data_IF_077074703371
#
_entry.id   IF_077074703371
#
_cell.length_a   1.000
_cell.length_b   1.000
_cell.length_c   1.000
_cell.angle_alpha   90.00
_cell.angle_beta   90.00
_cell.angle_gamma   90.00
#
_symmetry.space_group_name_H-M   'P 1'
#
loop_
_entity.id
_entity.type
_entity.pdbx_description
1 polymer ?
#
# COMPACT_ATOMS: atom_id res chain seq x y z
N UNK A 1 27.19 44.85 24.70
CA UNK A 1 27.17 43.72 23.52
C UNK A 1 26.27 44.05 22.62
N UNK A 2 26.29 44.78 21.62
CA UNK A 2 26.98 43.95 19.96
C UNK A 2 25.24 43.69 19.14
N UNK A 3 24.66 43.82 18.27
CA UNK A 3 23.77 44.03 17.21
C UNK A 3 23.60 42.53 16.74
N UNK A 4 22.40 42.56 17.06
CA UNK A 4 21.86 41.02 16.34
C UNK A 4 21.87 41.37 14.74
N UNK A 5 22.48 40.31 13.83
CA UNK A 5 22.46 40.64 12.45
C UNK A 5 21.47 39.13 11.95
N UNK A 6 20.19 39.32 11.26
CA UNK A 6 19.67 38.67 10.60
C UNK A 6 19.24 38.88 8.96
N UNK A 7 20.58 38.42 8.21
CA UNK A 7 20.20 38.36 6.97
C UNK A 7 18.77 37.97 6.29
N UNK A 8 18.07 38.43 5.37
CA UNK A 8 17.25 38.44 4.75
C UNK A 8 17.70 37.79 3.27
N UNK A 9 17.58 36.83 2.94
CA UNK A 9 17.98 36.32 1.69
C UNK A 9 16.97 35.20 0.93
N UNK A 10 17.02 35.52 -0.75
CA UNK A 10 15.95 34.36 -0.98
C UNK A 10 14.34 35.13 -1.56
N UNK A 11 13.75 34.68 -2.31
CA UNK A 11 14.28 35.01 -4.36
C UNK A 11 13.09 35.48 -4.81
N UNK A 12 13.52 36.20 -6.16
CA UNK A 12 12.90 36.84 -7.16
C UNK A 12 11.52 36.06 -7.90
N UNK A 13 10.78 36.57 -8.60
CA UNK A 13 10.08 36.05 -9.50
C UNK A 13 11.22 36.46 -10.93
N UNK A 14 10.65 35.10 -12.21
CA UNK A 14 11.55 35.20 -12.42
C UNK A 14 9.77 35.90 -13.98
N UNK A 15 10.39 36.62 -15.05
CA UNK A 15 9.57 37.21 -15.82
C UNK A 15 9.19 36.21 -17.00
N UNK A 16 7.94 36.23 -17.68
CA UNK A 16 8.08 36.56 -18.99
C UNK A 16 9.22 36.35 -20.12
N UNK A 17 9.32 35.89 -20.83
CA UNK A 17 10.11 35.80 -22.30
C UNK A 17 9.32 35.93 -23.88
N UNK A 18 9.14 36.84 -24.37
CA UNK A 18 8.68 36.75 -25.30
C UNK A 18 9.26 36.28 -26.61
N UNK A 19 9.18 35.19 -27.35
CA UNK A 19 10.16 34.94 -28.82
C UNK A 19 9.27 35.35 -30.01
N UNK A 20 10.04 36.26 -30.82
CA UNK A 20 9.83 36.70 -31.91
C UNK A 20 9.52 36.01 -32.93
N UNK A 21 8.81 35.82 -33.91
CA UNK A 21 8.68 35.15 -35.30
C UNK A 21 9.32 36.15 -36.38
N UNK A 22 10.50 35.15 -36.94
CA UNK A 22 10.38 35.81 -38.21
C UNK A 22 10.38 34.30 -39.62
N UNK A 23 9.92 34.48 -40.37
CA UNK A 23 9.68 33.87 -41.64
C UNK A 23 10.71 33.33 -42.43
N UNK A 24 10.12 31.55 -42.19
CA UNK A 24 10.07 31.28 -43.97
C UNK A 24 10.57 29.71 -44.33
N UNK A 25 10.21 28.87 -44.58
CA UNK A 25 10.24 27.89 -45.60
C UNK A 25 9.98 26.44 -44.99
N UNK A 26 9.37 25.72 -45.49
CA UNK A 26 8.87 24.10 -45.59
C UNK A 26 9.37 23.29 -44.13
N UNK A 27 8.28 23.36 -43.96
CA UNK A 27 7.25 21.82 -42.89
C UNK A 27 6.41 21.16 -44.03
N UNK A 28 6.13 20.62 -44.58
CA UNK A 28 4.82 19.76 -44.98
C UNK A 28 3.53 19.89 -44.10
N UNK A 29 2.75 20.43 -44.82
CA UNK A 29 1.32 20.16 -43.71
C UNK A 29 0.79 18.89 -43.83
N UNK A 30 1.11 17.71 -42.87
CA UNK A 30 0.38 16.82 -42.90
C UNK A 30 -0.64 16.85 -41.68
N UNK A 31 -1.53 17.27 -41.40
CA UNK A 31 -2.67 17.46 -40.74
C UNK A 31 -2.73 15.98 -40.38
N UNK A 32 -1.75 15.57 -39.42
CA UNK A 32 -2.65 14.50 -38.93
C UNK A 32 -1.81 13.86 -37.44
N UNK A 33 -2.74 14.43 -36.70
CA UNK A 33 -2.57 13.56 -35.22
C UNK A 33 -3.11 15.16 -34.33
N UNK A 34 -4.03 15.74 -34.72
CA UNK A 34 -5.68 15.81 -33.60
C UNK A 34 -5.57 14.55 -32.72
N UNK A 35 -4.56 14.96 -31.50
CA UNK A 35 -5.32 13.45 -30.77
C UNK A 35 -6.67 13.77 -30.47
N UNK A 36 -7.65 13.21 -31.32
CA UNK A 36 -9.24 13.32 -30.86
C UNK A 36 -9.47 12.15 -29.25
N UNK A 37 -9.61 12.23 -28.13
CA UNK A 37 -10.57 12.12 -27.67
C UNK A 37 -11.51 11.51 -28.11
N UNK A 38 -11.66 10.59 -28.44
CA UNK A 38 -12.96 10.12 -29.09
C UNK A 38 -13.51 9.15 -27.69
N UNK A 39 -14.90 9.87 -27.33
CA UNK A 39 -15.58 9.59 -26.57
C UNK A 39 -16.54 8.04 -26.84
N UNK A 40 -16.68 7.04 -26.23
CA UNK A 40 -16.94 5.95 -26.46
C UNK A 40 -18.29 6.33 -27.13
N UNK A 41 -18.61 5.60 -28.19
CA UNK A 41 -19.86 5.57 -28.84
C UNK A 41 -19.96 6.90 -29.92
N UNK A 42 -18.49 7.36 -30.38
CA UNK A 42 -18.55 8.18 -32.04
C UNK A 42 -18.36 7.38 -33.31
N UNK A 43 -19.52 7.68 -33.42
CA UNK A 43 -19.71 6.49 -35.29
C UNK A 43 -18.27 7.53 -36.20
N UNK A 44 -17.92 8.36 -35.70
CA UNK A 44 -16.64 8.91 -36.82
C UNK A 44 -15.30 8.33 -36.29
N UNK A 45 -15.27 8.02 -35.13
CA UNK A 45 -13.81 7.53 -34.74
C UNK A 45 -13.79 6.07 -35.57
N UNK A 46 -13.16 5.01 -36.30
CA UNK A 46 -13.04 3.90 -36.07
C UNK A 46 -12.38 3.12 -35.17
N UNK A 47 -13.60 2.66 -34.65
CA UNK A 47 -13.21 1.36 -34.01
C UNK A 47 -12.22 0.46 -34.17
N UNK A 48 -11.09 0.87 -33.69
CA UNK A 48 -10.05 0.35 -33.87
C UNK A 48 -10.64 -1.41 -33.99
N UNK A 49 -10.12 -2.15 -34.97
CA UNK A 49 -11.10 -3.68 -35.11
C UNK A 49 -11.13 -4.35 -33.46
N UNK A 50 -12.06 -4.79 -33.61
CA UNK A 50 -12.21 -5.42 -32.16
C UNK A 50 -11.11 -6.25 -31.61
N UNK A 51 -10.52 -6.55 -31.21
CA UNK A 51 -9.27 -7.37 -30.41
C UNK A 51 -9.82 -8.65 -30.39
N UNK A 52 -11.25 -8.94 -30.76
CA UNK A 52 -11.74 -10.37 -29.81
C UNK A 52 -12.42 -9.91 -28.65
N UNK A 53 -13.28 -11.06 -28.08
CA UNK A 53 -13.94 -10.75 -26.75
C UNK A 53 -12.41 -10.86 -26.12
N UNK A 54 -12.65 -10.33 -25.21
CA UNK A 54 -11.46 -10.55 -24.33
C UNK A 54 -11.31 -11.52 -23.48
N UNK A 55 -10.56 -12.87 -23.11
CA UNK A 55 -11.02 -14.21 -22.82
C UNK A 55 -11.16 -14.25 -21.60
N UNK A 56 -11.70 -15.31 -20.47
CA UNK A 56 -12.54 -15.35 -19.59
C UNK A 56 -10.96 -15.11 -18.51
N UNK A 57 -11.43 -14.22 -17.29
CA UNK A 57 -10.35 -13.90 -16.44
C UNK A 57 -10.39 -14.78 -15.62
N UNK A 58 -9.43 -15.23 -15.39
CA UNK A 58 -8.81 -16.68 -14.32
C UNK A 58 -9.55 -16.99 -13.12
N UNK A 59 -10.20 -17.74 -12.88
CA UNK A 59 -11.44 -17.77 -11.47
C UNK A 59 -10.52 -17.77 -10.41
N UNK A 60 -8.79 -18.22 -10.41
CA UNK A 60 -7.80 -17.69 -9.29
C UNK A 60 -6.60 -17.45 -9.37
N UNK A 61 -5.92 -16.52 -9.01
CA UNK A 61 -4.41 -16.08 -9.18
C UNK A 61 -3.58 -16.94 -8.45
N UNK A 62 -2.24 -17.34 -8.67
CA UNK A 62 -1.83 -17.97 -7.84
C UNK A 62 -0.52 -17.13 -7.73
N UNK A 63 -0.57 -16.83 -6.40
CA UNK A 63 0.75 -15.96 -6.03
C UNK A 63 1.88 -16.36 -5.30
N UNK A 64 2.24 -17.49 -6.29
CA UNK A 64 3.66 -18.14 -6.05
C UNK A 64 5.08 -17.88 -6.85
N UNK A 65 5.77 -18.12 -6.22
CA UNK A 65 7.00 -17.70 -7.22
C UNK A 65 7.03 -19.05 -8.49
N UNK A 66 7.18 -18.13 -10.14
CA UNK A 66 7.16 -18.64 -10.76
C UNK A 66 8.54 -19.57 -11.36
N UNK A 67 9.56 -19.90 -10.89
CA UNK A 67 10.65 -20.33 -10.83
C UNK A 67 11.13 -21.48 -9.81
N UNK A 68 9.47 -21.55 -8.75
CA UNK A 68 9.73 -22.05 -7.13
C UNK A 68 8.43 -22.59 -7.26
N UNK A 69 7.21 -23.67 -7.66
CA UNK A 69 6.27 -22.91 -7.36
C UNK A 69 5.88 -23.58 -5.64
N UNK A 70 6.71 -24.35 -4.77
CA UNK A 70 6.56 -24.36 -3.70
C UNK A 70 7.83 -23.83 -2.54
N UNK A 71 7.84 -23.01 -3.05
CA UNK A 71 8.47 -21.68 -2.25
C UNK A 71 7.38 -21.13 -1.05
N UNK A 72 7.44 -21.07 -0.04
CA UNK A 72 6.99 -20.18 1.01
C UNK A 72 6.91 -19.07 0.07
N UNK A 73 5.40 -18.73 0.39
CA UNK A 73 5.07 -16.94 -0.19
C UNK A 73 4.72 -16.09 1.31
N UNK A 74 6.04 -15.61 1.51
CA UNK A 74 6.08 -14.27 2.02
C UNK A 74 5.57 -12.97 1.91
N UNK A 75 4.42 -13.11 3.22
CA UNK A 75 3.58 -11.66 3.46
C UNK A 75 3.42 -11.01 4.48
N UNK A 76 3.12 -9.00 3.84
CA UNK A 76 3.29 -8.53 4.90
C UNK A 76 1.47 -7.81 5.29
N UNK A 77 1.07 -8.28 6.69
CA UNK A 77 -0.12 -8.17 6.57
C UNK A 77 -0.51 -6.90 8.05
N UNK A 78 -1.20 -5.65 7.53
CA UNK A 78 -1.16 -4.73 8.75
C UNK A 78 -2.64 -4.89 9.40
N UNK A 79 -2.52 -4.86 10.66
CA UNK A 79 -3.98 -4.12 11.53
C UNK A 79 -3.62 -4.09 13.13
N UNK A 80 -4.51 -3.90 13.75
CA UNK A 80 -4.63 -4.38 15.67
C UNK A 80 -3.88 -5.52 15.78
N UNK A 81 -3.12 -6.02 16.47
CA UNK A 81 -3.04 -7.27 17.45
C UNK A 81 -3.98 -7.47 18.11
N UNK A 82 -4.59 -8.07 18.43
CA UNK A 82 -5.01 -9.47 19.27
C UNK A 82 -4.98 -10.43 19.89
N UNK A 83 -4.94 -11.28 21.21
CA UNK A 83 -5.18 -11.86 21.29
C UNK A 83 -5.28 -12.75 22.98
N UNK A 84 -6.24 -13.47 23.16
CA UNK A 84 -6.65 -14.15 24.03
C UNK A 84 -5.70 -15.46 25.06
N UNK A 85 -4.66 -14.95 24.36
CA UNK A 85 -3.40 -16.25 24.89
C UNK A 85 -3.29 -17.69 24.77
N UNK A 86 -4.48 -17.54 23.71
CA UNK A 86 -4.61 -18.98 22.91
C UNK A 86 -4.37 -18.81 21.55
N UNK A 87 -5.66 -17.41 20.77
CA UNK A 87 -5.67 -17.45 19.32
C UNK A 87 -5.00 -16.01 19.09
N UNK A 88 -4.18 -15.79 18.67
CA UNK A 88 -3.62 -14.31 17.73
C UNK A 88 -3.93 -14.15 16.70
N UNK A 89 -4.33 -12.84 16.29
CA UNK A 89 -5.20 -12.61 15.51
C UNK A 89 -4.42 -10.91 14.90
N UNK A 90 -4.65 -10.54 13.62
CA UNK A 90 -4.73 -9.42 13.39
C UNK A 90 -6.13 -8.79 12.45
N UNK A 91 -6.58 -7.71 13.26
CA UNK A 91 -7.98 -7.15 13.05
C UNK A 91 -7.99 -5.72 12.43
N UNK A 92 -9.02 -5.64 11.80
CA UNK A 92 -9.04 -4.22 10.70
C UNK A 92 -9.37 -3.41 11.70
N UNK A 93 -10.28 -3.81 12.94
CA UNK A 93 -11.10 -3.09 13.83
C UNK A 93 -10.73 -4.04 15.04
N UNK A 94 -10.44 -3.44 16.59
CA UNK A 94 -11.13 -3.71 17.59
C UNK A 94 -12.90 -3.36 17.87
N UNK A 95 -13.15 -4.29 18.48
CA UNK A 95 -14.62 -4.17 19.30
C UNK A 95 -14.54 -2.86 20.45
N UNK A 96 -15.88 -2.34 20.32
CA UNK A 96 -15.82 -1.22 21.59
C UNK A 96 -15.85 -1.99 23.55
N UNK A 97 -14.96 -2.68 23.19
CA UNK A 97 -15.05 -3.37 24.99
C UNK A 97 -13.83 -3.76 25.40
N UNK A 98 -14.30 -3.98 26.57
CA UNK A 98 -12.35 -4.28 27.37
C UNK A 98 -12.67 -4.59 28.59
N UNK A 99 -11.38 -6.23 28.61
CA UNK A 99 -10.76 -5.87 27.49
C UNK A 99 -11.58 -5.78 25.69
N UNK A 100 -11.19 -5.28 24.61
CA UNK A 100 -11.48 -5.08 23.37
C UNK A 100 -11.48 -6.54 22.74
N UNK A 101 -12.07 -7.05 21.74
CA UNK A 101 -12.32 -7.91 20.99
C UNK A 101 -11.84 -7.81 19.55
N UNK A 102 -11.29 -8.88 18.94
CA UNK A 102 -11.28 -8.47 16.87
C UNK A 102 -12.70 -8.33 16.69
N UNK A 103 -13.04 -7.33 16.57
CA UNK A 103 -14.21 -6.35 15.76
C UNK A 103 -14.23 -6.94 14.19
N UNK A 104 -13.30 -7.10 13.24
CA UNK A 104 -13.11 -7.59 12.50
C UNK A 104 -11.59 -8.37 12.05
N UNK A 105 -11.73 -9.60 11.59
CA UNK A 105 -10.98 -10.11 11.16
C UNK A 105 -10.34 -10.11 9.98
N UNK A 106 -8.37 -9.68 9.83
CA UNK A 106 -7.67 -9.69 8.81
C UNK A 106 -7.25 -10.88 8.71
N UNK A 107 -6.35 -11.37 9.45
CA UNK A 107 -5.60 -13.25 9.37
C UNK A 107 -5.94 -13.43 10.60
N UNK A 108 -5.39 -14.67 10.63
CA UNK A 108 -5.27 -15.74 12.19
C UNK A 108 -4.16 -15.92 11.67
N UNK A 109 -3.21 -15.92 13.30
CA UNK A 109 -1.57 -16.13 13.29
C UNK A 109 -1.31 -17.41 14.14
N UNK A 110 -0.23 -18.16 13.21
CA UNK A 110 -0.18 -18.99 13.54
C UNK A 110 1.48 -19.42 14.04
N UNK A 111 1.53 -18.86 15.77
CA UNK A 111 2.76 -19.11 16.33
C UNK A 111 2.77 -19.15 17.64
N UNK A 112 3.88 -19.69 18.51
CA UNK A 112 3.36 -19.47 19.57
C UNK A 112 3.47 -17.74 20.28
N UNK A 113 2.68 -17.46 22.07
CA UNK A 113 2.80 -16.21 21.99
C UNK A 113 3.75 -15.58 22.02
N UNK A 114 4.55 -15.92 22.80
CA UNK A 114 6.38 -15.50 22.77
C UNK A 114 6.77 -14.39 21.21
N UNK A 115 6.31 -15.85 19.98
CA UNK A 115 7.31 -15.58 19.34
C UNK A 115 6.38 -14.35 18.47
N UNK A 116 5.22 -14.25 18.86
CA UNK A 116 4.08 -13.21 17.98
C UNK A 116 4.11 -11.97 18.76
N UNK A 117 4.72 -11.88 20.55
CA UNK A 117 4.92 -10.39 20.55
C UNK A 117 6.05 -9.92 20.45
N UNK A 118 7.10 -10.68 20.08
CA UNK A 118 8.56 -10.50 19.85
C UNK A 118 8.36 -9.93 18.40
N UNK A 119 7.45 -10.36 17.74
CA UNK A 119 7.07 -9.98 15.88
C UNK A 119 6.23 -8.43 16.24
N UNK A 120 5.48 -8.32 16.86
CA UNK A 120 4.34 -7.01 17.02
C UNK A 120 5.17 -6.45 18.06
N UNK A 121 6.29 -6.31 18.76
CA UNK A 121 7.00 -5.51 19.69
C UNK A 121 8.10 -5.03 18.03
N UNK A 122 8.56 -5.88 17.63
CA UNK A 122 9.57 -5.12 16.36
C UNK A 122 8.25 -4.29 15.07
N UNK A 123 7.36 -4.43 14.96
CA UNK A 123 6.85 -3.62 13.85
C UNK A 123 6.79 -2.18 14.76
N UNK A 124 7.13 -1.64 15.57
CA UNK A 124 7.06 -0.65 16.12
C UNK A 124 9.02 -0.08 16.36
N UNK A 125 9.86 -0.70 15.41
CA UNK A 125 10.92 -0.38 15.15
C UNK A 125 12.08 -0.51 16.50
N UNK A 126 11.60 -0.47 17.89
CA UNK A 126 12.33 -1.16 18.97
C UNK A 126 10.78 -1.60 20.17
N UNK A 127 11.40 -2.61 20.38
CA UNK A 127 10.73 -3.12 21.44
C UNK A 127 10.62 -2.57 22.31
N UNK A 128 11.60 -1.55 23.38
CA UNK A 128 10.77 -0.96 24.25
C UNK A 128 9.99 0.40 23.94
N UNK A 129 9.38 0.63 22.55
CA UNK A 129 8.46 1.15 22.47
C UNK A 129 7.22 0.39 22.09
N UNK A 130 7.16 -0.42 21.97
CA UNK A 130 5.91 -1.35 22.06
C UNK A 130 4.91 -1.62 22.81
N UNK A 131 3.47 -0.55 22.33
CA UNK A 131 2.25 -0.25 23.06
C UNK A 131 1.52 -1.36 23.14
N UNK A 132 1.71 -2.46 23.75
CA UNK A 132 1.32 -3.98 23.68
C UNK A 132 0.26 -3.81 25.09
N UNK A 133 -1.02 -3.55 25.39
CA UNK A 133 -1.71 -3.80 26.35
C UNK A 133 -1.94 -5.16 26.92
N UNK A 134 -1.99 -5.55 28.37
CA UNK A 134 -2.40 -6.47 28.33
C UNK A 134 -3.73 -6.51 30.14
N UNK A 135 -4.75 -7.21 29.74
CA UNK A 135 -5.32 -7.51 30.77
C UNK A 135 -6.05 -8.85 30.68
N UNK A 136 -5.89 -8.97 32.13
CA UNK A 136 -6.73 -10.71 32.17
C UNK A 136 -6.23 -11.71 31.23
N UNK A 137 -5.41 -11.69 30.84
CA UNK A 137 -4.63 -12.74 29.65
C UNK A 137 -4.54 -12.07 28.13
N UNK A 138 -5.52 -11.17 28.46
CA UNK A 138 -6.03 -10.93 26.60
C UNK A 138 -4.76 -9.79 26.57
N UNK A 139 -3.94 -9.82 25.35
CA UNK A 139 -3.17 -8.49 24.72
C UNK A 139 -3.87 -8.06 23.64
N UNK A 140 -3.33 -6.96 23.30
CA UNK A 140 -3.94 -5.99 22.02
C UNK A 140 -2.99 -4.79 21.85
N UNK A 141 -2.85 -4.25 20.12
CA UNK A 141 -2.27 -2.88 20.37
C UNK A 141 -3.28 -1.94 19.99
N UNK A 142 -3.49 -0.53 20.57
CA UNK A 142 -3.92 0.23 20.02
C UNK A 142 -3.66 1.04 18.45
N UNK A 143 -2.46 0.56 19.06
CA UNK A 143 -1.72 1.28 17.31
C UNK A 143 -1.39 0.42 16.54
N UNK A 144 -1.36 0.58 15.06
CA UNK A 144 -1.13 -0.26 13.66
C UNK A 144 -0.01 -0.72 13.71
N UNK A 145 -0.40 -2.06 13.44
CA UNK A 145 0.66 -3.17 13.59
C UNK A 145 0.94 -3.49 11.69
N UNK A 146 2.15 -4.15 11.09
CA UNK A 146 2.78 -4.55 10.21
C UNK A 146 3.61 -5.71 10.67
N UNK A 147 2.78 -6.86 10.44
CA UNK A 147 3.41 -8.69 10.61
C UNK A 147 3.48 -8.98 9.01
N UNK A 148 5.25 -9.55 9.06
CA UNK A 148 5.81 -10.43 8.13
C UNK A 148 5.94 -11.33 8.39
N UNK A 149 5.42 -12.44 7.71
CA UNK A 149 5.46 -13.79 7.55
C UNK A 149 4.88 -14.75 6.29
N UNK A 150 5.00 -16.09 6.63
CA UNK A 150 4.85 -16.95 5.96
C UNK A 150 2.93 -16.94 6.02
N UNK A 151 2.44 -17.30 4.19
CA UNK A 151 0.99 -17.52 4.23
C UNK A 151 0.54 -19.22 3.98
N UNK A 152 0.04 -19.86 5.13
CA UNK A 152 -0.29 -21.11 5.23
C UNK A 152 -1.89 -20.96 5.36
N UNK A 153 -2.43 -22.26 4.74
CA UNK A 153 -3.83 -21.94 4.52
C UNK A 153 -4.67 -21.12 5.29
N UNK A 154 -4.46 -19.73 4.75
CA UNK A 154 -5.14 -18.68 5.10
C UNK A 154 -4.74 -18.20 6.55
N UNK A 155 -3.90 -18.38 6.80
CA UNK A 155 -3.07 -18.05 8.16
C UNK A 155 -1.29 -17.94 7.96
N UNK A 156 -1.05 -16.67 8.91
CA UNK A 156 0.00 -16.24 8.54
C UNK A 156 0.80 -16.88 10.08
N UNK A 157 1.88 -17.30 9.41
CA UNK A 157 2.68 -18.13 10.40
C UNK A 157 3.88 -17.04 10.62
N UNK A 158 4.58 -17.00 11.81
CA UNK A 158 5.81 -16.49 12.28
C UNK A 158 7.04 -17.69 12.82
N UNK A 159 8.03 -17.22 12.55
CA UNK A 159 8.69 -17.69 12.37
C UNK A 159 10.57 -17.04 13.43
#
# INVERSE_FOLDING_TARGET
MKRMLATATLLCLIVVGCGGSDDAADVATTNDAASSSCLAGDTACADGADGGAAGELPDVISLADPDDPDAPLQVNFGGFFYSDGTISQLCSALAESFPPQCGSLVIDIEAPLDVVLEHVAESFGNPDDAKININQGIYWTDDWVNLSGTLQANRLVLE
#
